data_IF_334936938565
#
_entry.id   IF_334936938565
#
_cell.length_a   1.000
_cell.length_b   1.000
_cell.length_c   1.000
_cell.angle_alpha   90.00
_cell.angle_beta   90.00
_cell.angle_gamma   90.00
#
_symmetry.space_group_name_H-M   'P 1'
#
loop_
_entity.id
_entity.type
_entity.pdbx_description
1 polymer ?
#
# COMPACT_ATOMS: atom_id res chain seq x y z
N UNK A 1 -15.86 21.68 -2.26
CA UNK A 1 -15.38 20.60 -3.52
C UNK A 1 -13.93 20.44 -2.53
N UNK A 2 -14.06 20.23 -1.21
CA UNK A 2 -12.61 19.23 -0.30
C UNK A 2 -13.36 17.50 -1.21
N UNK A 3 -11.80 17.38 -2.14
CA UNK A 3 -12.00 16.63 -2.03
C UNK A 3 -11.83 15.61 -1.24
N UNK A 4 -13.32 14.24 -0.74
CA UNK A 4 -13.38 13.23 -0.06
C UNK A 4 -12.61 11.91 -1.10
N UNK A 5 -11.68 11.59 -1.27
CA UNK A 5 -10.97 10.73 -1.75
C UNK A 5 -9.83 10.35 -0.75
N UNK A 6 -9.88 9.36 -0.06
CA UNK A 6 -9.42 8.02 -0.09
C UNK A 6 -9.38 7.11 1.63
N UNK A 7 -10.48 7.34 1.90
CA UNK A 7 -10.88 6.17 3.40
C UNK A 7 -11.90 5.64 3.88
N UNK A 8 -13.26 5.52 3.15
CA UNK A 8 -14.57 4.77 3.03
C UNK A 8 -14.19 3.22 2.48
N UNK A 9 -13.11 3.16 1.40
CA UNK A 9 -12.76 1.74 0.82
C UNK A 9 -12.08 0.66 1.37
N UNK A 10 -11.53 1.06 2.72
CA UNK A 10 -10.67 -0.03 3.79
C UNK A 10 -11.48 -0.34 4.43
N UNK A 11 -12.37 -0.58 4.74
CA UNK A 11 -12.89 -1.14 5.66
C UNK A 11 -13.43 -2.64 4.93
N UNK A 12 -13.82 -2.38 3.52
CA UNK A 12 -14.74 -3.43 2.73
C UNK A 12 -13.99 -4.64 2.27
N UNK A 13 -12.95 -4.01 2.52
CA UNK A 13 -11.75 -5.44 1.67
C UNK A 13 -11.15 -6.26 2.92
N UNK A 14 -11.69 -5.66 4.24
CA UNK A 14 -11.58 -6.62 5.51
C UNK A 14 -12.45 -7.77 5.50
N UNK A 15 -13.53 -7.85 5.29
CA UNK A 15 -14.58 -8.77 5.23
C UNK A 15 -14.23 -9.99 4.51
N UNK A 16 -13.93 -9.84 3.09
CA UNK A 16 -13.28 -10.90 1.98
C UNK A 16 -12.22 -11.43 2.95
N UNK A 17 -10.56 -10.72 3.09
CA UNK A 17 -9.71 -11.71 3.83
C UNK A 17 -9.98 -12.71 5.15
N UNK A 18 -11.06 -12.76 5.59
CA UNK A 18 -11.57 -13.13 6.47
C UNK A 18 -12.30 -14.45 6.21
N UNK A 19 -12.72 -14.57 5.28
CA UNK A 19 -13.71 -15.21 5.14
C UNK A 19 -13.11 -16.81 4.33
N UNK A 20 -11.77 -16.43 3.93
CA UNK A 20 -11.05 -17.41 2.89
C UNK A 20 -9.85 -18.24 3.55
N UNK A 21 -9.60 -18.66 4.86
CA UNK A 21 -9.24 -19.64 5.21
C UNK A 21 -9.59 -19.89 6.65
N UNK A 22 -9.91 -21.06 7.16
CA UNK A 22 -10.00 -22.28 8.00
C UNK A 22 -8.61 -21.58 9.04
N UNK A 23 -8.68 -21.10 9.86
CA UNK A 23 -6.96 -20.87 10.24
C UNK A 23 -7.93 -20.93 12.06
N UNK A 24 -7.45 -22.04 12.40
CA UNK A 24 -7.49 -22.21 13.67
C UNK A 24 -6.23 -21.72 14.40
N UNK A 25 -6.36 -19.95 14.73
CA UNK A 25 -5.47 -19.28 15.25
C UNK A 25 -6.11 -17.79 16.21
N UNK A 26 -5.90 -17.56 17.04
CA UNK A 26 -5.95 -16.27 17.76
C UNK A 26 -5.99 -15.03 16.99
N UNK A 27 -7.20 -14.28 17.17
CA UNK A 27 -7.41 -12.96 15.93
C UNK A 27 -6.27 -12.24 15.71
N UNK A 28 -5.80 -11.43 14.84
CA UNK A 28 -4.33 -10.82 14.64
C UNK A 28 -4.60 -9.98 15.52
N UNK A 29 -3.84 -9.44 16.22
CA UNK A 29 -3.63 -8.14 17.17
C UNK A 29 -3.42 -7.19 16.69
N UNK A 30 -4.12 -5.71 16.94
CA UNK A 30 -3.87 -4.43 16.92
C UNK A 30 -2.98 -4.35 16.12
N UNK A 31 -1.75 -4.66 16.70
CA UNK A 31 -0.28 -4.60 16.34
C UNK A 31 -0.08 -4.80 15.06
N UNK A 32 -0.32 -6.42 15.09
CA UNK A 32 -0.22 -7.05 13.70
C UNK A 32 -1.22 -6.24 12.37
N UNK A 33 -2.33 -5.64 12.34
CA UNK A 33 -3.06 -4.93 11.67
C UNK A 33 -2.73 -3.89 11.40
N UNK A 34 -1.98 -2.67 12.57
CA UNK A 34 -1.08 -1.61 11.83
C UNK A 34 -0.29 -1.90 11.05
N UNK A 35 0.81 -2.88 11.60
CA UNK A 35 1.62 -3.47 10.37
C UNK A 35 1.15 -3.60 9.37
N UNK A 36 0.10 -4.27 8.90
CA UNK A 36 -0.51 -4.41 7.39
C UNK A 36 -0.90 -3.37 6.96
N UNK A 37 -1.64 -2.55 7.64
CA UNK A 37 -2.12 -1.22 7.70
C UNK A 37 -1.13 -0.37 6.55
N UNK A 38 0.09 -0.01 7.30
CA UNK A 38 1.20 0.47 7.13
C UNK A 38 1.75 -0.12 5.70
N UNK A 39 1.93 -1.65 5.90
CA UNK A 39 2.72 -2.05 4.66
C UNK A 39 1.56 -1.96 3.61
N UNK A 40 0.26 -2.29 3.40
CA UNK A 40 -0.78 -1.79 2.38
C UNK A 40 -0.80 -0.30 1.41
N UNK A 41 -0.18 0.47 2.96
CA UNK A 41 -0.37 1.77 2.25
C UNK A 41 1.26 2.04 1.75
N UNK A 42 2.22 1.78 1.61
CA UNK A 42 3.19 1.55 0.92
C UNK A 42 3.38 1.23 -0.34
N UNK A 43 2.75 0.12 -0.41
CA UNK A 43 2.62 -0.98 -1.39
C UNK A 43 1.47 0.28 -2.79
N UNK A 44 0.36 1.27 -2.18
CA UNK A 44 -0.52 1.04 -2.66
C UNK A 44 0.40 2.70 -3.49
N UNK A 45 0.84 3.15 -2.85
CA UNK A 45 2.33 4.35 -3.54
C UNK A 45 3.14 3.93 -4.32
N UNK A 46 3.24 2.90 -4.17
CA UNK A 46 4.35 2.07 -4.98
C UNK A 46 3.64 1.80 -6.30
N UNK A 47 2.79 1.10 -6.31
CA UNK A 47 1.55 1.37 -7.70
C UNK A 47 1.50 2.05 -8.38
N UNK A 48 1.05 2.95 -7.27
CA UNK A 48 0.46 4.59 -8.04
C UNK A 48 2.03 5.47 -8.51
N UNK A 49 3.31 5.39 -8.20
CA UNK A 49 4.22 5.90 -8.56
C UNK A 49 5.16 4.97 -9.84
N UNK A 50 4.39 3.23 -9.49
CA UNK A 50 4.78 2.89 -10.80
C UNK A 50 3.95 3.22 -12.29
N UNK A 51 2.52 3.42 -12.10
CA UNK A 51 1.35 3.90 -12.94
C UNK A 51 1.67 5.06 -13.85
N UNK A 52 2.52 6.25 -12.91
CA UNK A 52 3.26 7.42 -12.85
C UNK A 52 4.18 7.67 -13.81
N UNK A 53 5.05 6.14 -13.62
CA UNK A 53 6.22 6.19 -14.16
C UNK A 53 5.83 5.70 -15.84
N UNK A 54 5.02 4.89 -15.72
CA UNK A 54 4.32 4.93 -17.15
C UNK A 54 4.22 5.68 -17.90
N UNK A 55 3.12 6.20 -17.22
CA UNK A 55 2.69 7.95 -18.30
C UNK A 55 3.61 8.90 -18.31
N UNK A 56 4.58 9.09 -17.29
CA UNK A 56 5.87 9.88 -18.02
C UNK A 56 6.42 10.09 -18.61
N UNK A 57 6.85 10.75 -19.75
CA UNK A 57 7.30 11.04 -21.04
C UNK A 57 8.64 12.06 -21.05
N UNK A 58 8.78 12.25 -19.51
CA UNK A 58 9.69 13.55 -19.51
C UNK A 58 11.14 12.43 -18.51
N UNK A 59 12.04 12.34 -18.82
CA UNK A 59 13.02 11.66 -18.34
C UNK A 59 13.36 12.11 -16.71
N UNK A 60 13.96 13.62 -16.73
CA UNK A 60 14.14 13.77 -15.04
C UNK A 60 12.67 13.04 -13.99
N UNK A 61 11.63 13.54 -14.45
CA UNK A 61 10.03 13.61 -14.02
C UNK A 61 10.24 11.56 -13.64
N UNK A 62 10.66 10.99 -14.56
CA UNK A 62 10.98 9.60 -14.41
C UNK A 62 12.00 9.21 -13.38
N UNK A 63 13.48 9.80 -13.48
CA UNK A 63 14.48 9.92 -12.26
C UNK A 63 13.37 9.76 -11.12
N UNK A 64 12.97 10.74 -10.97
CA UNK A 64 12.34 11.47 -9.57
C UNK A 64 10.80 10.00 -8.89
N UNK A 65 10.37 9.90 -9.94
CA UNK A 65 9.51 8.55 -9.69
C UNK A 65 10.30 7.20 -9.34
N UNK A 66 11.32 6.59 -10.17
CA UNK A 66 12.07 5.61 -9.59
C UNK A 66 12.82 5.80 -8.76
N UNK A 67 13.33 6.59 -8.28
CA UNK A 67 14.11 7.22 -6.81
C UNK A 67 12.98 6.93 -5.50
N UNK A 68 11.61 7.88 -5.78
CA UNK A 68 10.69 7.37 -4.66
C UNK A 68 10.15 5.86 -4.71
N UNK A 69 10.21 5.72 -6.13
CA UNK A 69 9.29 4.08 -6.04
C UNK A 69 10.91 2.97 -4.71
N UNK A 70 12.24 3.58 -5.40
CA UNK A 70 12.97 2.62 -4.78
C UNK A 70 13.32 3.04 -2.98
N UNK A 71 12.93 4.46 -2.49
CA UNK A 71 12.48 4.88 -1.24
C UNK A 71 11.34 3.74 -0.75
N UNK A 72 10.23 3.75 -1.03
CA UNK A 72 9.01 2.63 -0.83
C UNK A 72 9.53 1.55 -0.89
N UNK A 73 10.21 0.85 -1.58
CA UNK A 73 11.18 -0.58 -1.48
C UNK A 73 11.89 -0.58 -0.44
N UNK A 74 12.42 0.10 0.12
CA UNK A 74 13.55 0.23 1.63
C UNK A 74 12.70 0.07 2.62
N UNK A 75 11.57 0.76 2.62
CA UNK A 75 10.83 0.75 3.76
C UNK A 75 9.86 -0.04 3.93
N UNK A 76 9.62 -0.77 2.71
CA UNK A 76 8.71 -1.95 2.56
C UNK A 76 8.93 -3.14 3.78
N UNK A 77 11.02 -3.36 2.84
CA UNK A 77 12.19 -4.22 3.45
C UNK A 77 11.90 -3.96 4.61
N UNK A 78 11.96 -3.02 5.44
CA UNK A 78 12.05 -2.89 6.73
C UNK A 78 11.07 -2.80 7.63
N UNK A 79 9.76 -3.21 6.78
CA UNK A 79 8.89 -3.55 7.78
C UNK A 79 8.16 -5.09 7.52
N UNK A 80 9.40 -5.87 6.50
CA UNK A 80 9.05 -7.37 6.66
C UNK A 80 10.06 -8.16 7.74
#
# INVERSE_FOLDING_TARGET
MARGFESKSVEQQQAEMLDRRPRNGPPPTLAEQDKNRKRQGLLLSRTNLERQLGAAANPRHRQMLTEGIAELDRQLALLQ
#
